data_IF_550040881789
#
_entry.id   IF_550040881789
#
_cell.length_a   1.000
_cell.length_b   1.000
_cell.length_c   1.000
_cell.angle_alpha   90.00
_cell.angle_beta   90.00
_cell.angle_gamma   90.00
#
_symmetry.space_group_name_H-M   'P 1'
#
loop_
_entity.id
_entity.type
_entity.pdbx_description
1 polymer ?
#
# COMPACT_ATOMS: atom_id res chain seq x y z
N UNK A 1 -82.86 46.55 15.57
CA UNK A 1 -82.05 45.85 16.18
C UNK A 1 -81.09 44.94 15.11
N UNK A 2 -79.70 44.82 15.33
CA UNK A 2 -78.57 44.58 14.66
C UNK A 2 -78.45 44.54 12.84
N UNK A 3 -77.15 45.14 12.66
CA UNK A 3 -77.00 45.47 11.40
C UNK A 3 -76.29 43.81 11.37
N UNK A 4 -75.46 43.96 9.42
CA UNK A 4 -74.21 43.39 8.87
C UNK A 4 -74.61 42.67 7.97
N UNK A 5 -74.14 42.87 6.77
CA UNK A 5 -73.23 43.30 6.09
C UNK A 5 -72.74 42.54 5.09
N UNK A 6 -72.57 42.37 3.31
CA UNK A 6 -71.71 41.45 2.59
C UNK A 6 -69.98 41.22 3.13
N UNK A 7 -70.13 39.53 2.41
CA UNK A 7 -68.47 39.23 2.07
C UNK A 7 -68.61 38.32 1.62
N UNK A 8 -68.07 37.23 0.60
CA UNK A 8 -67.07 37.33 -0.59
C UNK A 8 -66.88 36.58 -1.43
N UNK A 9 -66.57 36.36 -2.34
CA UNK A 9 -66.02 35.83 -3.71
C UNK A 9 -64.59 34.97 -3.43
N UNK A 10 -64.35 33.31 -3.31
CA UNK A 10 -63.44 32.99 -3.93
C UNK A 10 -63.22 31.74 -4.46
N UNK A 11 -63.27 31.50 -5.58
CA UNK A 11 -63.23 30.65 -6.50
C UNK A 11 -61.72 30.10 -6.33
N UNK A 12 -61.48 28.94 -6.12
CA UNK A 12 -60.01 28.45 -6.09
C UNK A 12 -59.76 27.26 -7.37
N UNK A 13 -58.82 27.29 -7.58
CA UNK A 13 -58.12 26.15 -8.61
C UNK A 13 -58.30 25.71 -10.12
N UNK A 14 -57.90 26.58 -10.86
CA UNK A 14 -57.78 26.21 -12.26
C UNK A 14 -56.40 26.58 -12.36
N UNK A 15 -55.33 26.16 -11.86
CA UNK A 15 -53.90 25.94 -12.04
C UNK A 15 -53.25 24.57 -12.01
N UNK A 16 -54.03 23.56 -11.80
CA UNK A 16 -53.15 22.20 -11.38
C UNK A 16 -52.84 21.11 -12.85
N UNK A 17 -53.45 21.26 -14.25
CA UNK A 17 -53.53 21.33 -15.62
C UNK A 17 -52.32 21.73 -16.52
N UNK A 18 -51.65 22.82 -15.63
CA UNK A 18 -50.24 23.23 -16.19
C UNK A 18 -49.39 22.78 -15.71
N UNK A 19 -48.83 22.33 -14.59
CA UNK A 19 -47.97 22.10 -13.51
C UNK A 19 -47.79 20.41 -13.96
N UNK A 20 -48.36 19.73 -14.27
CA UNK A 20 -48.08 18.33 -14.47
C UNK A 20 -47.47 17.90 -15.97
N UNK A 21 -47.41 18.64 -16.88
CA UNK A 21 -46.49 18.26 -17.63
C UNK A 21 -45.59 19.09 -17.59
N UNK A 22 -45.25 20.11 -16.91
CA UNK A 22 -43.85 20.63 -16.44
C UNK A 22 -43.00 19.94 -15.57
N UNK A 23 -43.87 19.44 -14.28
CA UNK A 23 -43.08 18.52 -13.56
C UNK A 23 -42.44 17.30 -14.41
N UNK A 24 -43.11 16.45 -15.10
CA UNK A 24 -42.69 15.62 -15.99
C UNK A 24 -41.35 15.64 -17.10
N UNK A 25 -41.81 16.67 -17.59
CA UNK A 25 -40.42 17.22 -18.90
C UNK A 25 -39.08 17.46 -17.39
N UNK A 26 -39.33 18.08 -16.26
CA UNK A 26 -38.15 18.69 -15.74
C UNK A 26 -37.95 16.86 -14.84
N UNK A 27 -38.76 15.97 -14.56
CA UNK A 27 -38.21 14.85 -13.72
C UNK A 27 -37.39 14.12 -15.39
N UNK A 28 -37.65 13.96 -16.32
CA UNK A 28 -37.56 13.20 -17.62
C UNK A 28 -36.14 14.38 -17.91
N UNK A 29 -35.82 15.14 -17.96
CA UNK A 29 -34.45 15.86 -18.05
C UNK A 29 -33.60 15.95 -17.31
N UNK A 30 -34.10 16.13 -15.69
CA UNK A 30 -32.95 15.29 -14.78
C UNK A 30 -32.32 14.03 -14.61
N UNK A 31 -33.11 13.01 -15.06
CA UNK A 31 -33.31 11.54 -15.40
C UNK A 31 -31.88 11.61 -16.58
N UNK A 32 -32.13 12.16 -17.64
CA UNK A 32 -31.66 12.34 -18.90
C UNK A 32 -29.92 12.63 -18.32
N UNK A 33 -29.65 13.95 -17.74
CA UNK A 33 -28.98 14.27 -17.34
C UNK A 33 -27.74 13.13 -16.24
N UNK A 34 -28.92 12.57 -15.04
CA UNK A 34 -28.29 11.30 -14.42
C UNK A 34 -27.49 10.39 -14.95
N UNK A 35 -28.47 10.25 -15.78
CA UNK A 35 -27.55 8.96 -17.28
C UNK A 35 -26.44 9.47 -17.55
N UNK A 36 -26.69 10.41 -18.11
CA UNK A 36 -25.60 11.13 -19.34
C UNK A 36 -24.38 11.23 -18.17
N UNK A 37 -24.57 12.03 -16.99
CA UNK A 37 -23.42 12.04 -16.17
C UNK A 37 -22.77 10.63 -15.70
N UNK A 38 -23.48 9.27 -15.44
CA UNK A 38 -23.33 7.86 -14.86
C UNK A 38 -22.50 7.59 -16.56
N UNK A 39 -22.92 7.30 -17.40
CA UNK A 39 -22.51 7.45 -19.00
C UNK A 39 -20.97 8.34 -19.29
N UNK A 40 -20.86 9.25 -18.81
CA UNK A 40 -19.73 10.44 -18.85
C UNK A 40 -19.04 9.84 -18.06
N UNK A 41 -19.11 9.54 -16.91
CA UNK A 41 -18.07 8.99 -15.69
C UNK A 41 -17.41 7.77 -16.38
N UNK A 42 -16.48 8.34 -17.36
CA UNK A 42 -15.38 7.61 -17.97
C UNK A 42 -15.33 6.08 -16.78
N UNK A 43 -15.01 5.07 -16.88
CA UNK A 43 -14.60 3.92 -15.74
C UNK A 43 -12.88 4.19 -16.00
N UNK A 44 -12.24 4.42 -16.66
CA UNK A 44 -11.16 4.74 -17.41
C UNK A 44 -10.11 5.57 -16.58
N UNK A 45 -10.59 6.14 -15.78
CA UNK A 45 -9.63 7.44 -14.64
C UNK A 45 -8.96 6.57 -13.67
N UNK A 46 -9.68 6.22 -12.97
CA UNK A 46 -9.52 5.28 -11.36
C UNK A 46 -7.84 3.92 -12.29
N UNK A 47 -8.01 3.30 -13.04
CA UNK A 47 -7.15 2.53 -13.31
C UNK A 47 -6.16 2.49 -14.32
N UNK A 48 -5.27 3.82 -14.90
CA UNK A 48 -4.15 4.22 -15.31
C UNK A 48 -3.32 5.26 -14.90
N UNK A 49 -2.91 5.61 -12.85
CA UNK A 49 -1.47 6.33 -12.44
C UNK A 49 -0.62 5.11 -12.68
N UNK A 50 0.19 5.42 -13.37
CA UNK A 50 1.25 4.53 -13.71
C UNK A 50 2.22 3.92 -13.02
N UNK A 51 2.68 4.57 -11.66
CA UNK A 51 3.11 4.64 -10.40
C UNK A 51 2.36 5.17 -9.19
N UNK A 52 1.46 3.82 -9.14
CA UNK A 52 1.18 3.79 -7.80
C UNK A 52 1.59 2.44 -6.92
N UNK A 53 1.73 2.52 -5.50
CA UNK A 53 1.94 1.45 -4.82
C UNK A 53 1.11 1.20 -3.80
N UNK A 54 -0.03 0.83 -3.82
CA UNK A 54 -0.96 -0.04 -2.89
C UNK A 54 -0.87 -1.43 -3.01
N UNK A 55 -0.98 -1.71 -2.12
CA UNK A 55 -0.73 -3.49 -2.47
C UNK A 55 -1.70 -3.58 -1.42
N UNK A 56 -2.57 -4.59 -1.55
CA UNK A 56 -3.30 -5.25 -0.89
C UNK A 56 -2.56 -6.57 -0.49
N UNK A 57 -2.11 -7.04 0.73
CA UNK A 57 -1.10 -7.67 1.72
C UNK A 57 -2.44 -9.14 1.95
N UNK A 58 -3.25 -9.30 0.85
CA UNK A 58 -4.39 -10.38 1.06
C UNK A 58 -4.48 -11.27 2.32
N UNK A 59 -4.72 -12.33 2.38
CA UNK A 59 -5.24 -13.40 3.49
C UNK A 59 -3.85 -13.72 4.34
N UNK A 60 -4.20 -13.84 5.80
CA UNK A 60 -3.30 -14.40 6.59
C UNK A 60 -2.13 -15.59 5.94
N UNK A 61 -1.58 -15.81 5.78
CA UNK A 61 -0.67 -16.88 5.11
C UNK A 61 0.13 -18.00 6.86
N UNK A 62 0.16 -19.04 7.01
CA UNK A 62 1.14 -19.76 7.62
C UNK A 62 2.53 -19.98 7.26
N UNK A 63 3.10 -19.91 8.34
CA UNK A 63 4.52 -19.92 7.95
C UNK A 63 5.23 -20.56 8.99
N UNK A 64 6.09 -21.44 8.80
CA UNK A 64 7.47 -22.10 9.72
C UNK A 64 8.48 -21.24 9.85
N UNK A 65 8.89 -21.48 10.86
CA UNK A 65 10.17 -20.55 10.66
C UNK A 65 11.42 -22.04 11.28
N UNK A 66 12.01 -22.09 10.52
CA UNK A 66 13.29 -23.71 10.90
C UNK A 66 14.58 -22.93 10.50
N UNK A 67 15.51 -23.54 11.00
CA UNK A 67 16.91 -23.78 10.68
C UNK A 67 17.32 -23.89 9.17
N UNK A 68 18.00 -22.66 8.75
CA UNK A 68 18.97 -22.81 7.37
C UNK A 68 20.52 -22.56 7.28
N UNK A 69 21.06 -23.21 6.33
CA UNK A 69 22.24 -23.08 5.99
C UNK A 69 22.71 -21.76 5.06
N UNK A 70 21.30 -21.61 4.91
CA UNK A 70 21.31 -19.93 3.99
C UNK A 70 21.51 -19.08 4.76
N UNK A 71 21.85 -17.41 4.09
CA UNK A 71 21.96 -16.42 4.96
C UNK A 71 23.52 -16.41 5.94
N UNK A 72 24.28 -17.73 6.02
CA UNK A 72 25.57 -17.51 7.01
C UNK A 72 26.39 -16.21 7.00
N UNK A 73 26.94 -15.67 7.71
CA UNK A 73 28.10 -14.89 8.02
C UNK A 73 29.03 -15.46 7.23
N UNK A 74 29.29 -15.35 6.37
CA UNK A 74 30.29 -16.07 5.46
C UNK A 74 30.23 -15.38 3.89
N UNK A 75 31.01 -15.98 2.71
CA UNK A 75 30.94 -15.24 1.48
C UNK A 75 29.82 -15.49 0.50
N UNK A 76 29.61 -17.10 0.87
CA UNK A 76 28.31 -17.84 0.60
C UNK A 76 26.61 -17.15 0.59
N UNK A 77 27.14 -16.58 2.15
CA UNK A 77 25.96 -16.51 2.56
C UNK A 77 25.66 -14.87 1.79
N UNK A 78 26.75 -13.98 1.58
CA UNK A 78 26.63 -12.83 0.41
C UNK A 78 25.62 -12.82 -0.54
N UNK A 79 25.60 -13.58 -1.52
CA UNK A 79 24.77 -13.80 -2.55
C UNK A 79 23.32 -14.15 -1.69
N UNK A 80 23.31 -14.96 -0.83
CA UNK A 80 21.41 -14.84 -0.21
C UNK A 80 21.14 -13.22 -0.03
N UNK A 81 21.63 -12.77 0.69
CA UNK A 81 21.56 -11.67 1.08
C UNK A 81 21.28 -10.34 0.07
N UNK A 82 21.94 -10.62 -1.09
CA UNK A 82 21.67 -10.37 -2.43
C UNK A 82 20.66 -10.27 -3.00
N UNK A 83 20.38 -11.58 -2.76
CA UNK A 83 19.00 -12.03 -3.28
C UNK A 83 17.75 -11.92 -2.70
N UNK A 84 17.66 -11.23 -1.53
CA UNK A 84 16.52 -10.60 -1.39
C UNK A 84 15.88 -9.43 -1.79
N UNK A 85 16.57 -8.77 -2.55
CA UNK A 85 15.77 -7.46 -3.16
C UNK A 85 15.31 -7.96 -4.38
N UNK A 86 13.74 -6.81 -4.70
CA UNK A 86 13.21 -6.96 -5.94
C UNK A 86 14.21 -6.32 -7.11
N UNK A 87 13.95 -6.52 -8.43
CA UNK A 87 14.66 -6.01 -8.97
C UNK A 87 14.98 -4.54 -9.46
N UNK A 88 13.86 -3.71 -8.79
CA UNK A 88 14.26 -2.36 -8.71
C UNK A 88 15.18 -2.18 -6.69
N UNK A 89 15.54 -2.75 -6.83
CA UNK A 89 16.25 -2.38 -5.10
C UNK A 89 14.84 -1.79 -4.47
N UNK A 90 15.40 -1.31 -2.98
CA UNK A 90 14.63 -1.23 -2.52
C UNK A 90 13.64 -0.03 -2.29
N UNK A 91 13.54 0.30 -3.50
CA UNK A 91 12.69 1.89 -3.80
C UNK A 91 11.31 1.49 -4.87
N UNK A 92 10.67 2.21 -4.72
CA UNK A 92 9.07 2.15 -5.87
C UNK A 92 9.44 4.12 -5.91
N UNK A 93 8.46 4.15 -7.00
CA UNK A 93 8.15 5.09 -7.70
C UNK A 93 7.21 5.65 -7.44
N UNK A 94 6.61 6.56 -7.28
CA UNK A 94 5.20 7.33 -6.92
C UNK A 94 4.66 8.42 -8.10
N UNK A 95 4.16 8.85 -8.65
CA UNK A 95 3.89 9.58 -9.62
C UNK A 95 2.85 11.03 -8.65
N UNK A 96 3.40 12.16 -8.50
CA UNK A 96 2.51 13.43 -7.92
C UNK A 96 1.03 13.38 -8.44
N UNK A 97 0.22 13.95 -7.50
CA UNK A 97 -1.09 13.44 -7.85
C UNK A 97 -1.60 14.57 -9.49
N UNK A 98 -1.13 15.38 -9.89
CA UNK A 98 -1.36 16.03 -10.93
C UNK A 98 -0.58 15.51 -11.92
N UNK A 99 0.47 14.29 -11.68
CA UNK A 99 1.21 13.45 -12.98
C UNK A 99 2.45 14.36 -12.95
N UNK A 100 2.96 15.18 -12.77
CA UNK A 100 4.05 15.93 -12.94
C UNK A 100 5.11 15.25 -12.97
N UNK A 101 5.20 15.04 -11.18
CA UNK A 101 6.53 14.38 -10.21
C UNK A 101 6.34 13.09 -10.37
N UNK A 102 7.66 12.68 -10.42
CA UNK A 102 8.04 11.22 -9.81
C UNK A 102 9.03 10.96 -8.72
N UNK A 103 8.24 10.74 -7.21
CA UNK A 103 9.35 10.56 -6.38
C UNK A 103 9.62 8.97 -6.01
N UNK A 104 11.23 9.16 -5.64
CA UNK A 104 11.52 7.49 -5.14
C UNK A 104 10.99 7.51 -3.42
N UNK A 105 10.57 6.23 -3.54
CA UNK A 105 10.24 5.76 -1.67
C UNK A 105 11.07 4.86 -1.80
N UNK A 106 11.39 4.57 -0.19
CA UNK A 106 11.46 3.38 0.55
C UNK A 106 10.13 2.71 0.67
N UNK A 107 10.35 1.21 0.39
CA UNK A 107 9.41 0.41 0.89
C UNK A 107 9.86 -0.38 2.57
N UNK A 108 9.64 0.47 3.90
CA UNK A 108 9.81 -0.87 5.00
C UNK A 108 10.28 -2.18 4.80
N UNK A 109 9.92 -2.65 4.24
CA UNK A 109 10.22 -4.33 4.40
C UNK A 109 11.52 -4.29 3.50
N UNK A 110 11.70 -3.73 2.20
CA UNK A 110 13.22 -3.49 1.47
C UNK A 110 14.42 -2.86 2.33
N UNK A 111 13.82 -1.78 3.32
CA UNK A 111 14.71 -1.19 3.97
C UNK A 111 15.78 -1.99 4.59
N UNK A 112 14.96 -2.61 5.69
CA UNK A 112 15.17 -3.49 6.68
C UNK A 112 16.05 -4.60 6.03
N UNK A 113 15.81 -5.02 5.30
CA UNK A 113 16.52 -6.21 4.49
C UNK A 113 17.83 -5.74 3.78
N UNK A 114 17.79 -4.64 2.95
CA UNK A 114 18.77 -3.50 2.69
C UNK A 114 20.03 -3.46 3.88
N UNK A 115 19.38 -2.86 4.65
CA UNK A 115 20.21 -3.04 5.79
C UNK A 115 21.42 -4.29 6.42
N UNK A 116 20.35 -5.37 6.51
CA UNK A 116 20.84 -6.40 6.69
C UNK A 116 21.96 -6.93 6.19
N UNK A 117 21.57 -6.89 4.71
CA UNK A 117 22.65 -6.84 3.46
C UNK A 117 23.91 -6.06 3.75
N UNK A 118 23.77 -4.52 4.01
CA UNK A 118 24.96 -3.98 4.18
C UNK A 118 25.17 -4.26 5.60
N UNK A 119 24.83 -4.86 6.71
CA UNK A 119 25.39 -5.23 7.83
C UNK A 119 26.08 -6.70 8.15
N UNK A 120 25.93 -7.42 6.27
CA UNK A 120 26.26 -8.30 5.94
C UNK A 120 27.81 -8.31 5.59
N UNK A 121 27.84 -7.21 4.61
CA UNK A 121 28.63 -7.28 4.33
C UNK A 121 30.03 -6.52 4.82
N UNK A 122 29.70 -5.67 5.87
CA UNK A 122 30.96 -5.07 6.62
C UNK A 122 30.93 -5.80 8.06
N UNK A 123 30.31 -6.95 8.32
CA UNK A 123 30.55 -8.25 9.48
C UNK A 123 31.73 -8.86 8.81
N UNK A 124 31.99 -9.27 7.30
CA UNK A 124 33.11 -9.79 6.90
C UNK A 124 33.94 -8.78 6.59
N UNK A 125 33.77 -7.69 6.50
CA UNK A 125 35.21 -7.03 6.60
C UNK A 125 36.25 -6.97 8.04
N UNK A 126 37.58 -7.18 7.71
CA UNK A 126 38.70 -7.05 8.82
C UNK A 126 38.37 -6.15 9.70
N UNK A 127 38.03 -6.03 10.87
CA UNK A 127 37.65 -5.09 11.79
C UNK A 127 38.73 -4.08 12.11
N UNK A 128 39.04 -3.23 11.39
CA UNK A 128 40.24 -2.12 11.37
C UNK A 128 39.81 -0.78 11.35
N UNK A 129 38.46 -0.95 11.26
CA UNK A 129 37.86 0.42 10.51
C UNK A 129 36.90 1.11 11.85
N UNK A 130 36.43 1.60 11.94
CA UNK A 130 35.21 2.54 12.72
C UNK A 130 34.06 2.09 12.15
N UNK A 131 32.96 2.04 12.69
CA UNK A 131 31.85 1.70 11.91
C UNK A 131 31.65 2.81 11.08
N UNK A 132 31.30 2.41 10.00
CA UNK A 132 30.65 4.01 9.15
C UNK A 132 29.26 4.38 9.41
N UNK A 133 28.98 5.68 9.18
CA UNK A 133 27.41 6.17 9.45
C UNK A 133 26.83 5.87 8.82
N UNK A 134 26.81 5.05 7.60
CA UNK A 134 25.79 4.01 7.43
C UNK A 134 25.39 3.30 7.62
N UNK A 135 26.78 1.98 8.69
CA UNK A 135 26.07 0.60 9.00
C UNK A 135 25.50 1.31 10.51
N UNK A 136 26.48 2.31 11.30
CA UNK A 136 25.42 3.00 12.85
C UNK A 136 23.87 3.84 12.30
N UNK A 137 23.96 4.15 10.91
CA UNK A 137 22.18 4.23 10.68
C UNK A 137 21.14 2.95 10.61
N UNK A 138 22.08 1.94 10.27
CA UNK A 138 21.37 0.97 9.28
C UNK A 138 21.57 0.33 10.80
N UNK A 139 22.49 -0.28 11.83
CA UNK A 139 22.40 -1.11 12.89
C UNK A 139 21.45 -0.29 13.73
N UNK A 140 21.20 1.05 13.68
CA UNK A 140 20.03 1.61 14.34
C UNK A 140 18.58 1.59 13.89
N UNK A 141 18.39 1.93 12.67
CA UNK A 141 17.26 1.40 11.70
C UNK A 141 16.60 -0.24 12.70
N UNK A 142 17.59 -1.28 12.41
CA UNK A 142 17.10 -2.58 12.77
C UNK A 142 16.68 -3.00 13.81
N UNK A 143 17.27 -2.41 14.96
CA UNK A 143 17.21 -2.56 16.60
C UNK A 143 15.84 -1.73 16.48
N UNK A 144 15.98 -0.66 16.43
CA UNK A 144 14.18 0.19 16.20
C UNK A 144 13.02 -0.57 15.93
N UNK A 145 13.39 -1.40 14.51
CA UNK A 145 12.40 -2.30 13.97
C UNK A 145 12.13 -3.47 14.56
N UNK A 146 13.26 -4.00 15.34
CA UNK A 146 12.72 -5.50 16.26
C UNK A 146 12.17 -4.59 17.63
N UNK A 147 12.76 -4.06 18.16
CA UNK A 147 12.13 -3.48 19.28
C UNK A 147 10.90 -3.05 19.25
N UNK A 148 10.15 -2.44 18.24
CA UNK A 148 8.63 -2.06 17.97
C UNK A 148 8.15 -3.02 17.92
N UNK A 149 8.44 -4.00 17.23
CA UNK A 149 7.51 -5.17 16.25
C UNK A 149 8.01 -7.10 16.71
N UNK A 150 8.48 -6.38 18.39
CA UNK A 150 9.37 -7.96 18.83
C UNK A 150 8.01 -9.06 19.14
N UNK A 151 8.57 -10.03 18.85
CA UNK A 151 7.54 -11.15 19.00
C UNK A 151 7.59 -11.78 20.35
N UNK A 152 6.99 -11.20 21.07
CA UNK A 152 6.72 -11.77 22.63
C UNK A 152 5.81 -12.89 22.76
N UNK A 153 6.19 -14.18 21.92
CA UNK A 153 5.85 -15.59 22.08
C UNK A 153 6.71 -16.18 23.00
N UNK A 154 6.06 -17.03 23.78
CA UNK A 154 7.48 -18.05 24.52
C UNK A 154 7.81 -19.02 23.24
N UNK A 155 8.79 -19.37 23.79
CA UNK A 155 9.65 -20.40 22.96
C UNK A 155 9.20 -21.64 23.62
N UNK A 156 9.23 -22.82 22.74
CA UNK A 156 8.34 -24.52 23.20
C UNK A 156 10.11 -24.60 23.84
N UNK A 157 9.80 -25.74 24.95
CA UNK A 157 10.99 -26.17 25.10
C UNK A 157 11.41 -27.60 24.80
N UNK A 158 12.67 -28.45 24.43
CA UNK A 158 12.73 -29.34 23.85
C UNK A 158 13.20 -30.39 24.74
N UNK A 159 13.49 -30.33 25.60
CA UNK A 159 13.87 -31.15 27.13
C UNK A 159 13.97 -30.34 28.37
N UNK A 160 14.46 -31.10 29.36
CA UNK A 160 13.75 -31.16 30.77
C UNK A 160 15.36 -30.23 30.99
N UNK A 161 15.92 -29.97 30.24
CA UNK A 161 16.94 -29.14 30.25
C UNK A 161 17.01 -27.54 29.49
N UNK A 162 15.82 -27.03 29.47
CA UNK A 162 15.44 -25.93 29.08
C UNK A 162 15.43 -25.49 27.57
N UNK A 163 16.27 -26.33 26.96
CA UNK A 163 16.82 -25.89 25.46
C UNK A 163 15.86 -25.81 24.87
N UNK A 164 15.48 -24.82 24.20
CA UNK A 164 14.19 -23.83 23.58
C UNK A 164 14.31 -24.32 21.90
N UNK A 165 13.33 -24.82 21.41
CA UNK A 165 12.70 -24.78 20.39
C UNK A 165 12.77 -23.83 19.04
N UNK A 166 14.23 -23.72 18.15
CA UNK A 166 13.50 -22.77 17.23
C UNK A 166 13.07 -22.84 15.99
N UNK A 167 12.58 -24.07 15.97
CA UNK A 167 11.49 -24.30 15.00
C UNK A 167 10.16 -23.69 15.42
N UNK A 168 9.09 -23.48 14.76
CA UNK A 168 7.99 -22.92 15.18
C UNK A 168 7.63 -22.35 13.54
N UNK A 169 5.79 -22.87 13.97
CA UNK A 169 4.71 -22.22 13.43
C UNK A 169 4.59 -20.60 13.42
N UNK A 170 4.28 -19.93 12.71
CA UNK A 170 3.61 -18.67 13.07
C UNK A 170 2.44 -18.31 11.39
N UNK A 171 1.49 -17.44 11.92
CA UNK A 171 0.76 -16.71 11.14
C UNK A 171 1.16 -14.91 10.58
N UNK A 172 1.07 -14.93 9.35
CA UNK A 172 2.34 -13.64 8.96
C UNK A 172 1.39 -13.20 7.90
N UNK A 173 1.00 -12.03 7.62
CA UNK A 173 0.85 -11.23 6.29
C UNK A 173 1.35 -11.90 4.93
N UNK A 174 0.91 -11.94 3.61
CA UNK A 174 1.49 -12.30 2.77
C UNK A 174 2.49 -11.51 2.07
N UNK A 175 3.91 -11.48 2.15
CA UNK A 175 4.62 -10.67 1.38
C UNK A 175 4.80 -10.83 0.28
N UNK A 176 4.95 -11.84 -0.30
CA UNK A 176 4.61 -12.47 -1.60
C UNK A 176 4.15 -11.04 -2.85
N UNK A 177 2.85 -10.45 -2.26
CA UNK A 177 2.34 -9.36 -2.86
C UNK A 177 2.77 -8.05 -2.97
N UNK A 178 3.57 -8.02 -1.67
CA UNK A 178 4.71 -6.73 -1.68
C UNK A 178 5.96 -6.66 -2.47
N UNK A 179 6.49 -7.84 -3.15
CA UNK A 179 7.55 -8.35 -3.95
C UNK A 179 6.52 -7.89 -5.02
N UNK A 180 5.57 -8.35 -5.46
CA UNK A 180 4.92 -8.34 -7.30
C UNK A 180 4.54 -6.97 -7.36
N UNK A 181 3.98 -6.21 -5.94
CA UNK A 181 3.72 -4.66 -6.50
C UNK A 181 5.25 -4.19 -6.81
N UNK A 182 5.97 -4.20 -6.19
CA UNK A 182 7.64 -3.70 -6.35
C UNK A 182 8.17 -3.78 -7.98
N UNK A 183 7.77 -5.15 -8.39
CA UNK A 183 8.28 -5.55 -9.55
C UNK A 183 7.59 -5.25 -10.84
N UNK A 184 6.11 -4.70 -10.38
CA UNK A 184 4.93 -4.33 -11.58
C UNK A 184 5.44 -2.61 -11.08
N UNK A 185 5.79 -2.06 -10.47
CA UNK A 185 6.03 -0.63 -10.12
C UNK A 185 7.74 -0.23 -11.03
N UNK A 186 8.40 -1.40 -10.61
CA UNK A 186 10.18 -1.02 -10.85
C UNK A 186 9.71 -1.22 -13.12
N UNK A 187 9.09 -2.05 -13.21
CA UNK A 187 8.93 -2.44 -14.61
C UNK A 187 7.88 -0.99 -15.33
N UNK A 188 7.16 -0.47 -14.77
CA UNK A 188 6.31 0.40 -15.07
C UNK A 188 7.31 1.66 -15.06
N UNK A 189 8.16 2.04 -13.61
CA UNK A 189 8.77 3.37 -14.10
C UNK A 189 9.72 3.29 -15.43
N UNK A 190 10.56 1.98 -15.76
CA UNK A 190 11.83 1.26 -16.72
C UNK A 190 10.85 2.10 -17.48
N UNK A 191 9.44 1.41 -17.71
CA UNK A 191 9.00 1.64 -19.57
C UNK A 191 8.77 3.41 -19.56
N UNK A 192 8.35 4.16 -18.60
CA UNK A 192 8.11 5.30 -18.52
C UNK A 192 9.47 6.22 -18.71
N UNK A 193 10.74 5.95 -17.90
CA UNK A 193 11.84 6.41 -18.42
C UNK A 193 12.43 6.50 -20.05
N UNK A 194 12.48 5.09 -19.80
CA UNK A 194 12.83 4.56 -21.55
C UNK A 194 12.01 5.50 -22.50
N UNK A 195 11.15 5.35 -22.57
CA UNK A 195 9.86 6.19 -23.46
C UNK A 195 10.36 8.02 -23.25
N UNK A 196 10.81 8.36 -22.24
CA UNK A 196 10.96 9.80 -21.99
C UNK A 196 12.38 10.17 -22.68
N UNK A 197 12.72 9.35 -22.93
CA UNK A 197 14.49 9.32 -23.93
C UNK A 197 14.69 9.36 -25.47
#
# INVERSE_FOLDING_TARGET
MKHISATGMHTKHKNSFVLLPLAVSFILLSVAVTILSLFARNPTTEASRPLTFDVNVGDLVGFTVFNTARYGLNDEGAEDYAKLMPSGGHTVHLASEDGQDIHAFTVTLFHQLKCLEIYHHEYLKKPRSPPTPLLRHCLNYLRQSVLCHADTRLESIKNAEVQSSKEYETVCRDWTQVYDAAERNHASYKKLVHNTV
#
